data_IF_301311884141
#
_entry.id   IF_301311884141
#
_cell.length_a   1.000
_cell.length_b   1.000
_cell.length_c   1.000
_cell.angle_alpha   90.00
_cell.angle_beta   90.00
_cell.angle_gamma   90.00
#
_symmetry.space_group_name_H-M   'P 1'
#
loop_
_entity.id
_entity.type
_entity.pdbx_description
1 polymer ?
#
# COMPACT_ATOMS: atom_id res chain seq x y z
N UNK A 1 2.53 17.11 5.50
CA UNK A 1 3.43 17.56 4.59
C UNK A 1 3.01 17.53 3.34
N UNK A 2 3.86 18.96 2.82
CA UNK A 2 3.55 19.43 1.22
C UNK A 2 4.30 18.51 0.58
N UNK A 3 3.93 18.14 -1.02
CA UNK A 3 5.02 17.41 -1.77
C UNK A 3 6.02 18.04 -1.97
N UNK A 4 6.81 19.31 -1.90
CA UNK A 4 8.17 19.74 -1.65
C UNK A 4 8.88 19.66 -0.54
N UNK A 5 7.55 19.73 0.39
CA UNK A 5 8.47 19.44 1.74
C UNK A 5 9.35 17.57 1.84
N UNK A 6 8.33 16.57 1.28
CA UNK A 6 8.75 15.63 0.98
C UNK A 6 9.81 15.34 0.19
N UNK A 7 9.50 16.01 -0.74
CA UNK A 7 11.03 15.51 -1.54
C UNK A 7 12.57 16.06 -0.92
N UNK A 8 12.38 17.00 -0.43
CA UNK A 8 13.36 17.83 0.62
C UNK A 8 13.79 17.19 1.31
N UNK A 9 12.72 16.38 2.22
CA UNK A 9 13.36 15.24 3.05
C UNK A 9 13.90 14.09 2.72
N UNK A 10 13.31 13.45 1.33
CA UNK A 10 13.97 12.70 0.46
C UNK A 10 15.81 12.51 0.36
N UNK A 11 15.58 13.72 -0.45
CA UNK A 11 17.12 14.25 -0.83
C UNK A 11 18.06 14.39 0.80
N UNK A 12 17.51 14.74 1.81
CA UNK A 12 18.56 15.47 2.67
C UNK A 12 19.01 13.84 3.30
N UNK A 13 18.08 12.93 3.64
CA UNK A 13 18.44 11.47 4.09
C UNK A 13 18.87 10.50 2.86
N UNK A 14 18.83 10.49 1.78
CA UNK A 14 18.92 9.93 0.69
C UNK A 14 20.19 8.75 0.99
N UNK A 15 21.17 9.79 0.92
CA UNK A 15 22.76 9.31 1.65
C UNK A 15 22.84 8.51 2.15
N UNK A 16 22.23 8.93 3.81
CA UNK A 16 22.44 8.35 4.85
C UNK A 16 21.81 6.77 5.23
N UNK A 17 20.10 6.81 4.52
CA UNK A 17 19.83 5.78 4.06
C UNK A 17 20.64 4.38 3.03
N UNK A 18 21.27 4.66 2.04
CA UNK A 18 21.85 4.32 1.60
C UNK A 18 23.26 3.27 2.27
N UNK A 19 23.84 4.32 2.54
CA UNK A 19 25.24 3.95 3.39
C UNK A 19 24.74 2.92 4.67
N UNK A 20 23.52 3.03 5.37
CA UNK A 20 23.02 2.62 6.22
C UNK A 20 22.56 1.03 5.77
N UNK A 21 21.98 1.07 4.67
CA UNK A 21 21.48 -0.28 4.10
C UNK A 21 22.55 -1.17 3.18
N UNK A 22 23.34 -0.63 3.09
CA UNK A 22 24.99 -1.27 2.43
C UNK A 22 25.79 -1.94 4.12
N UNK A 23 25.67 -1.00 4.85
CA UNK A 23 26.68 -1.43 6.12
C UNK A 23 25.75 -2.39 7.22
N UNK A 24 24.45 -2.68 6.90
CA UNK A 24 23.33 -3.41 7.77
C UNK A 24 23.30 -4.54 7.06
N UNK A 25 23.58 -4.60 5.51
CA UNK A 25 23.94 -5.94 4.95
C UNK A 25 25.12 -6.67 4.80
N UNK A 26 25.79 -5.91 5.48
CA UNK A 26 27.67 -6.18 5.50
C UNK A 26 28.12 -6.37 4.24
N UNK A 27 27.65 -5.94 3.25
CA UNK A 27 28.01 -5.80 2.10
C UNK A 27 29.10 -4.88 1.55
N UNK A 28 29.39 -4.36 0.49
CA UNK A 28 30.06 -3.11 -0.52
C UNK A 28 28.81 -2.97 -1.68
N UNK A 29 29.35 -1.70 -2.18
CA UNK A 29 28.22 -0.86 -3.54
C UNK A 29 29.10 -1.56 -4.22
N UNK A 30 30.17 -2.57 -4.60
CA UNK A 30 30.50 -3.06 -5.59
C UNK A 30 30.00 -4.32 -5.76
N UNK A 31 29.55 -5.23 -4.74
CA UNK A 31 28.77 -6.56 -4.97
C UNK A 31 27.15 -6.17 -4.67
N UNK A 32 26.76 -4.81 -5.60
CA UNK A 32 25.00 -4.82 -5.45
C UNK A 32 25.33 -5.48 -7.30
N UNK A 33 24.41 -6.10 -7.33
CA UNK A 33 24.08 -6.42 -8.76
C UNK A 33 23.25 -6.14 -9.62
N UNK A 34 22.25 -5.17 -8.56
CA UNK A 34 21.24 -4.52 -9.63
C UNK A 34 20.09 -3.51 -8.98
N UNK A 35 19.59 -2.29 -9.24
CA UNK A 35 19.13 -1.11 -8.86
C UNK A 35 17.75 -1.11 -8.96
N UNK A 36 16.74 -1.55 -8.14
CA UNK A 36 15.39 -1.08 -8.24
C UNK A 36 14.73 0.38 -7.80
N UNK A 37 14.07 0.35 -8.32
CA UNK A 37 13.41 2.07 -7.30
C UNK A 37 11.74 2.33 -7.87
N UNK A 38 11.30 2.72 -7.10
CA UNK A 38 10.03 2.99 -7.37
C UNK A 38 9.73 4.15 -8.52
N UNK A 39 8.98 3.47 -9.67
CA UNK A 39 8.92 4.43 -10.47
C UNK A 39 7.66 4.80 -10.76
N UNK A 40 6.76 4.33 -9.78
CA UNK A 40 5.23 4.65 -9.67
C UNK A 40 4.24 3.69 -9.18
N UNK A 41 3.26 3.74 -9.01
CA UNK A 41 2.36 5.33 -8.84
C UNK A 41 3.17 5.93 -7.40
N UNK A 42 2.71 7.22 -7.86
CA UNK A 42 3.44 8.07 -6.20
C UNK A 42 3.34 9.47 -6.33
N UNK A 43 3.63 10.06 -5.55
CA UNK A 43 3.77 11.43 -5.57
C UNK A 43 4.71 11.94 -6.17
N UNK A 44 4.71 12.63 -7.55
CA UNK A 44 5.79 12.77 -8.75
C UNK A 44 6.64 13.10 -7.71
N UNK A 45 7.32 14.21 -6.97
CA UNK A 45 8.30 15.03 -6.34
C UNK A 45 9.13 13.91 -5.86
N UNK A 46 9.02 13.07 -4.78
CA UNK A 46 9.39 12.23 -4.19
C UNK A 46 9.65 10.95 -5.17
N UNK A 47 9.18 10.74 -6.04
CA UNK A 47 9.16 10.06 -7.32
C UNK A 47 10.72 10.22 -7.65
N UNK A 48 10.55 11.44 -7.90
CA UNK A 48 11.93 12.09 -9.02
C UNK A 48 13.05 12.05 -7.86
N UNK A 49 13.42 12.27 -6.88
CA UNK A 49 13.86 12.10 -6.01
C UNK A 49 14.58 10.16 -5.85
N UNK A 50 13.94 9.73 -5.54
CA UNK A 50 14.03 8.04 -5.66
C UNK A 50 14.83 7.65 -6.94
N UNK A 51 14.11 8.15 -8.21
CA UNK A 51 14.47 8.09 -9.59
C UNK A 51 15.89 8.46 -9.70
N UNK A 52 16.39 9.67 -9.34
CA UNK A 52 17.47 10.65 -9.62
C UNK A 52 18.79 9.62 -8.69
N UNK A 53 18.03 9.58 -7.57
CA UNK A 53 19.75 8.65 -6.37
C UNK A 53 19.89 7.24 -7.65
N UNK A 54 18.38 6.41 -7.53
CA UNK A 54 18.91 4.85 -8.95
C UNK A 54 19.76 5.20 -9.83
N UNK A 55 19.58 6.05 -10.57
CA UNK A 55 19.64 6.48 -11.75
C UNK A 55 21.70 7.01 -11.55
N UNK A 56 21.77 7.43 -10.85
CA UNK A 56 23.33 7.88 -10.46
C UNK A 56 23.79 6.48 -10.32
N UNK A 57 23.13 5.93 -9.09
CA UNK A 57 23.97 4.55 -8.55
C UNK A 57 23.93 3.80 -9.88
N UNK A 58 23.33 3.22 -10.22
CA UNK A 58 23.18 2.29 -11.84
C UNK A 58 24.96 2.87 -12.79
N UNK A 59 24.54 4.14 -13.15
CA UNK A 59 25.66 4.99 -13.95
C UNK A 59 26.95 4.79 -13.38
N UNK A 60 26.88 5.24 -11.57
CA UNK A 60 28.16 5.17 -11.16
C UNK A 60 28.84 3.65 -10.94
N UNK A 61 27.90 2.64 -10.92
CA UNK A 61 28.47 1.46 -10.65
C UNK A 61 27.85 0.50 -11.43
N UNK A 62 27.81 0.85 -12.53
CA UNK A 62 27.51 -0.16 -14.14
C UNK A 62 26.67 -1.17 -13.71
N UNK A 63 25.38 -0.82 -13.05
CA UNK A 63 24.51 -1.87 -12.78
C UNK A 63 23.10 -1.87 -13.50
N UNK A 64 22.35 -2.62 -13.70
CA UNK A 64 21.05 -2.89 -14.19
C UNK A 64 20.25 -1.96 -13.75
N UNK A 65 19.56 -1.11 -14.20
CA UNK A 65 18.28 -0.38 -13.67
C UNK A 65 16.82 -1.19 -13.42
N UNK A 66 16.35 -1.11 -12.93
CA UNK A 66 14.57 -1.26 -12.45
C UNK A 66 13.64 -0.71 -12.78
N UNK A 67 12.96 -0.04 -12.97
CA UNK A 67 11.98 0.60 -12.46
C UNK A 67 10.34 -0.58 -12.39
N UNK A 68 9.90 -0.17 -10.76
CA UNK A 68 9.27 -1.11 -9.87
C UNK A 68 7.64 -0.12 -10.20
N UNK A 69 6.62 -0.93 -10.50
CA UNK A 69 5.45 -0.72 -9.73
C UNK A 69 5.10 -1.26 -8.63
N UNK A 70 4.81 0.36 -7.85
CA UNK A 70 4.98 0.22 -6.25
C UNK A 70 3.49 -1.02 -5.65
N UNK A 71 2.13 -1.01 -6.16
CA UNK A 71 1.24 -2.14 -5.23
C UNK A 71 1.94 -3.44 -6.28
N UNK A 72 2.53 -3.58 -6.87
CA UNK A 72 2.67 -5.05 -7.46
C UNK A 72 4.04 -5.25 -6.24
N UNK A 73 5.02 -4.19 -6.13
CA UNK A 73 6.04 -4.90 -4.75
C UNK A 73 5.54 -4.98 -3.43
N UNK A 74 4.02 -4.38 -3.42
CA UNK A 74 3.33 -4.37 -2.15
C UNK A 74 3.21 -6.13 -2.14
N UNK A 75 2.32 -6.33 -3.29
CA UNK A 75 1.44 -7.87 -3.38
C UNK A 75 2.64 -8.74 -3.48
N UNK A 76 3.86 -8.71 -4.32
CA UNK A 76 5.19 -10.06 -4.20
C UNK A 76 5.94 -10.24 -2.91
N UNK A 77 5.61 -8.89 -1.92
CA UNK A 77 6.81 -9.27 -0.83
C UNK A 77 5.94 -9.65 0.15
N UNK A 78 4.34 -9.11 -0.03
CA UNK A 78 3.61 -10.00 0.55
C UNK A 78 3.33 -11.53 0.76
N UNK A 79 3.28 -12.00 -0.99
CA UNK A 79 3.34 -13.35 -0.98
C UNK A 79 4.28 -14.43 -0.90
N UNK A 80 5.79 -13.48 -1.24
CA UNK A 80 6.59 -14.25 -0.66
C UNK A 80 6.68 -14.59 1.02
N UNK A 81 6.76 -13.71 1.79
CA UNK A 81 6.75 -13.81 3.45
C UNK A 81 6.06 -14.38 3.75
N UNK A 82 4.52 -14.81 3.04
CA UNK A 82 3.56 -15.26 3.32
C UNK A 82 3.50 -16.26 2.94
N UNK A 83 4.01 -17.36 2.39
CA UNK A 83 4.05 -18.02 1.27
C UNK A 83 2.48 -18.28 0.79
N UNK A 84 1.92 -16.78 0.34
CA UNK A 84 0.89 -16.89 -0.84
C UNK A 84 0.64 -16.91 -2.24
N UNK A 85 0.50 -17.85 -2.21
CA UNK A 85 0.34 -18.39 -4.04
C UNK A 85 -0.62 -17.68 -4.57
N UNK A 86 -1.93 -17.48 -4.96
CA UNK A 86 -2.85 -16.83 -5.56
C UNK A 86 -4.17 -16.18 -4.79
N UNK A 87 -4.17 -15.19 -4.23
CA UNK A 87 -4.98 -15.02 -3.44
C UNK A 87 -5.36 -13.54 -4.01
N UNK A 88 -6.83 -13.61 -3.30
CA UNK A 88 -7.82 -12.28 -3.12
C UNK A 88 -6.33 -10.97 -2.54
N UNK A 89 -6.11 -10.21 -3.12
CA UNK A 89 -5.22 -9.24 -2.34
C UNK A 89 -5.67 -7.80 -2.12
N UNK A 90 -6.30 -7.71 -0.78
CA UNK A 90 -6.52 -6.28 -0.41
C UNK A 90 -5.29 -5.38 0.11
N UNK A 91 -5.06 -4.24 -0.54
CA UNK A 91 -4.20 -2.78 -0.84
C UNK A 91 -4.56 -2.24 0.16
N UNK A 92 -4.49 -1.67 1.00
CA UNK A 92 -4.76 -0.76 1.88
C UNK A 92 -3.52 0.21 2.10
N UNK A 93 -3.46 1.32 1.94
CA UNK A 93 -2.56 2.21 2.04
C UNK A 93 -2.85 3.70 2.18
N UNK A 94 -2.22 4.79 2.37
CA UNK A 94 -2.46 5.72 2.59
C UNK A 94 -3.60 6.55 1.45
N UNK A 95 -2.81 6.33 0.31
CA UNK A 95 -3.74 6.42 -0.79
C UNK A 95 -4.77 5.79 -1.55
N UNK A 96 -3.90 4.31 -0.94
CA UNK A 96 -4.72 3.55 -2.00
C UNK A 96 -6.05 2.61 -1.08
N UNK A 97 -6.98 2.36 -1.65
CA UNK A 97 -7.65 0.95 -1.17
C UNK A 97 -8.07 0.37 -2.39
N UNK A 98 -7.84 -0.77 -2.34
CA UNK A 98 -7.72 -1.40 -3.75
C UNK A 98 -8.13 -3.30 -3.47
N UNK A 99 -8.79 -3.66 -4.13
CA UNK A 99 -8.78 -5.31 -3.91
C UNK A 99 -8.42 -6.00 -5.51
N UNK A 100 -7.68 -6.43 -5.37
CA UNK A 100 -7.07 -7.00 -6.54
C UNK A 100 -6.86 -8.51 -6.64
N UNK A 101 -6.82 -9.14 -8.24
CA UNK A 101 -6.45 -10.51 -8.14
C UNK A 101 -5.74 -10.80 -9.51
N UNK A 102 -5.22 -11.79 -9.59
CA UNK A 102 -4.37 -12.39 -10.46
C UNK A 102 -5.18 -13.13 -11.68
N UNK A 103 -5.18 -12.78 -12.94
CA UNK A 103 -6.36 -13.17 -13.98
C UNK A 103 -5.17 -14.34 -14.59
N UNK A 104 -4.19 -14.68 -14.25
CA UNK A 104 -2.86 -15.67 -14.67
C UNK A 104 -2.39 -14.78 -15.57
N UNK A 105 -2.13 -13.46 -16.59
CA UNK A 105 -1.54 -12.66 -16.85
C UNK A 105 -1.01 -11.63 -16.10
N UNK A 106 -1.89 -11.04 -15.45
CA UNK A 106 -1.80 -9.85 -14.65
C UNK A 106 -2.54 -9.59 -13.45
N UNK A 107 -1.80 -8.67 -12.73
CA UNK A 107 -2.91 -8.23 -11.55
C UNK A 107 -4.23 -7.12 -12.22
N UNK A 108 -5.41 -7.69 -12.01
CA UNK A 108 -6.42 -7.00 -12.21
C UNK A 108 -7.33 -6.37 -11.12
N UNK A 109 -7.74 -4.86 -10.73
CA UNK A 109 -8.38 -4.38 -10.05
C UNK A 109 -9.65 -4.76 -9.62
N UNK A 110 -10.71 -5.30 -9.07
CA UNK A 110 -11.47 -5.84 -9.27
C UNK A 110 -12.68 -4.69 -8.62
N UNK A 111 -12.31 -4.03 -7.65
CA UNK A 111 -12.70 -2.73 -6.96
C UNK A 111 -12.03 -1.95 -6.66
N UNK A 112 -12.03 -0.61 -6.19
CA UNK A 112 -11.36 0.17 -5.87
C UNK A 112 -11.68 1.59 -4.39
N UNK A 113 -11.35 2.58 -3.98
CA UNK A 113 -11.99 3.77 -3.87
C UNK A 113 -11.98 4.71 -5.27
N UNK A 114 -13.41 5.23 -5.19
CA UNK A 114 -13.67 6.31 -5.85
C UNK A 114 -12.88 7.51 -5.73
N UNK A 115 -12.41 7.76 -4.49
CA UNK A 115 -12.13 8.94 -3.79
C UNK A 115 -10.89 8.97 -3.26
N UNK A 116 -10.99 8.85 -2.10
CA UNK A 116 -9.70 8.69 -1.13
C UNK A 116 -9.19 7.59 -0.62
N UNK A 117 -8.44 7.04 -0.17
CA UNK A 117 -7.58 5.70 0.08
C UNK A 117 -8.20 5.82 2.04
N UNK A 118 -8.81 4.87 2.19
CA UNK A 118 -8.59 4.58 3.96
C UNK A 118 -7.80 5.16 4.58
N UNK A 119 -6.52 5.45 4.49
CA UNK A 119 -5.38 6.03 5.27
C UNK A 119 -5.43 7.07 4.98
N UNK A 120 -5.36 7.88 3.94
CA UNK A 120 -6.14 8.90 3.90
C UNK A 120 -6.56 9.81 4.71
N UNK A 121 -8.46 9.44 4.69
CA UNK A 121 -9.10 9.43 5.59
C UNK A 121 -9.21 9.42 7.12
N UNK A 122 -8.31 8.70 7.51
CA UNK A 122 -7.73 8.46 8.72
C UNK A 122 -7.14 9.44 8.81
N UNK A 123 -6.12 9.87 8.28
CA UNK A 123 -5.51 11.35 8.41
C UNK A 123 -5.75 12.23 8.31
N UNK A 124 -6.64 12.49 7.64
CA UNK A 124 -7.64 14.02 7.86
C UNK A 124 -7.92 13.63 8.80
N UNK A 125 -9.16 12.76 9.45
CA UNK A 125 -10.29 12.81 10.51
C UNK A 125 -9.23 13.37 11.77
N UNK A 126 -7.74 12.48 12.45
CA UNK A 126 -6.72 12.63 12.79
C UNK A 126 -6.14 13.88 13.00
N UNK A 127 -6.14 14.56 11.97
CA UNK A 127 -5.55 16.07 11.83
C UNK A 127 -6.77 16.92 12.45
N UNK A 128 -8.24 16.84 12.37
CA UNK A 128 -9.22 17.65 12.68
C UNK A 128 -9.16 17.29 14.13
N UNK A 129 -9.07 16.14 14.80
CA UNK A 129 -8.81 15.59 16.05
C UNK A 129 -7.72 16.05 16.92
N UNK A 130 -6.39 15.94 15.86
CA UNK A 130 -5.40 16.79 16.72
C UNK A 130 -4.59 15.94 17.59
N UNK A 131 -4.74 15.05 16.26
CA UNK A 131 -4.04 13.60 16.92
C UNK A 131 -2.44 13.36 15.84
N UNK A 132 -1.66 13.05 16.75
CA UNK A 132 -0.12 13.34 16.39
C UNK A 132 -0.06 12.24 14.71
N UNK A 133 0.88 12.41 13.90
CA UNK A 133 0.75 11.56 12.53
C UNK A 133 1.72 10.37 12.76
N UNK A 134 1.32 8.91 12.55
CA UNK A 134 0.44 8.76 11.75
C UNK A 134 -0.96 8.44 13.23
N UNK A 135 -2.10 9.08 12.82
CA UNK A 135 -3.25 9.12 13.64
C UNK A 135 -3.69 7.25 13.77
N UNK A 136 -3.50 6.71 12.72
CA UNK A 136 -3.94 5.06 12.93
C UNK A 136 -4.28 4.32 13.94
N UNK A 137 -3.03 4.46 14.58
CA UNK A 137 -2.94 3.11 15.68
C UNK A 137 -3.52 3.64 16.87
N UNK A 138 -3.43 5.54 17.23
CA UNK A 138 -4.15 5.85 17.80
C UNK A 138 -5.57 5.88 17.67
N UNK A 139 -6.22 6.04 16.80
CA UNK A 139 -7.46 6.05 16.39
C UNK A 139 -7.80 4.25 16.89
N UNK A 140 -7.38 3.15 16.33
CA UNK A 140 -7.40 1.99 16.46
C UNK A 140 -7.56 1.32 17.68
N UNK A 141 -7.07 2.01 18.62
CA UNK A 141 -7.41 1.74 20.50
C UNK A 141 -8.31 2.89 21.23
N UNK A 142 -9.28 3.42 20.21
CA UNK A 142 -9.87 3.89 20.86
C UNK A 142 -11.05 3.35 20.54
N UNK A 143 -11.96 3.23 22.03
CA UNK A 143 -13.06 2.74 22.18
C UNK A 143 -14.60 3.38 22.37
N UNK A 144 -16.03 3.74 21.43
CA UNK A 144 -17.05 4.48 21.48
C UNK A 144 -18.27 3.41 21.51
N UNK A 145 -19.37 4.39 21.62
CA UNK A 145 -20.69 4.15 21.68
C UNK A 145 -20.66 4.34 20.10
N UNK A 146 -21.90 3.05 19.11
CA UNK A 146 -22.27 3.48 18.02
C UNK A 146 -22.62 5.08 17.49
N UNK A 147 -22.53 5.55 16.18
CA UNK A 147 -22.81 6.85 15.73
C UNK A 147 -23.03 6.53 14.42
N UNK A 148 -24.74 6.38 14.06
CA UNK A 148 -25.01 6.05 12.52
C UNK A 148 -24.15 7.50 11.63
N UNK A 149 -22.80 6.47 10.93
CA UNK A 149 -22.50 7.04 9.81
C UNK A 149 -22.56 6.50 8.14
N UNK A 150 -22.67 7.48 7.06
CA UNK A 150 -22.94 6.70 5.76
C UNK A 150 -21.79 5.45 5.38
N UNK A 151 -22.89 4.37 4.84
CA UNK A 151 -22.15 3.21 4.24
C UNK A 151 -22.09 3.20 2.60
N UNK A 152 -21.03 3.58 2.19
CA UNK A 152 -21.01 3.89 0.61
C UNK A 152 -20.17 2.63 -0.52
N UNK A 153 -20.70 1.12 -0.61
CA UNK A 153 -20.20 0.66 -1.40
C UNK A 153 -21.19 0.92 -2.45
N UNK A 154 -20.46 0.85 -3.92
CA UNK A 154 -21.19 0.35 -4.46
C UNK A 154 -20.68 -0.98 -5.39
N UNK A 155 -21.84 -2.10 -5.81
CA UNK A 155 -20.45 -3.04 -6.65
C UNK A 155 -19.52 -3.19 -5.96
N UNK A 156 -18.50 -3.66 -6.73
CA UNK A 156 -17.09 -3.42 -5.53
C UNK A 156 -16.21 -2.28 -5.40
N UNK A 157 -16.87 -1.22 -5.89
CA UNK A 157 -16.03 0.04 -5.20
C UNK A 157 -17.25 0.53 -4.30
N UNK A 158 -15.70 1.76 -3.83
CA UNK A 158 -16.19 2.21 -2.17
C UNK A 158 -15.90 3.48 -2.27
N UNK A 159 -16.77 4.40 -1.45
CA UNK A 159 -16.22 5.97 -1.22
C UNK A 159 -16.36 5.95 0.46
N UNK A 160 -14.60 7.27 0.64
CA UNK A 160 -14.51 7.25 1.98
C UNK A 160 -15.20 9.00 2.50
N UNK A 161 -15.03 9.59 1.38
CA UNK A 161 -15.01 11.38 1.93
C UNK A 161 -16.57 11.70 1.81
N UNK A 162 -17.26 10.69 1.84
CA UNK A 162 -18.74 11.56 2.58
C UNK A 162 -18.86 10.66 3.85
N UNK A 163 -18.33 9.70 4.10
CA UNK A 163 -17.98 8.80 5.66
C UNK A 163 -17.28 10.16 6.35
N UNK A 164 -15.76 10.22 5.74
CA UNK A 164 -15.17 11.15 6.70
C UNK A 164 -15.95 12.90 6.79
N UNK A 165 -16.36 13.61 5.61
CA UNK A 165 -17.17 14.80 5.55
C UNK A 165 -18.30 14.62 6.71
N UNK A 166 -19.15 12.99 6.97
CA UNK A 166 -20.51 13.47 7.96
C UNK A 166 -19.89 13.20 9.62
N UNK A 167 -18.28 12.32 9.45
CA UNK A 167 -17.85 12.51 10.63
C UNK A 167 -17.87 13.78 10.99
N UNK A 168 -16.78 14.45 10.26
CA UNK A 168 -16.59 15.69 10.76
C UNK A 168 -17.50 16.88 11.05
N UNK A 169 -18.36 16.75 10.47
CA UNK A 169 -19.98 17.34 10.75
C UNK A 169 -20.30 17.51 12.16
N UNK A 170 -20.13 15.98 12.27
CA UNK A 170 -20.69 15.44 13.31
C UNK A 170 -19.57 15.63 14.85
N UNK A 171 -18.84 15.88 14.60
CA UNK A 171 -17.38 16.53 15.34
C UNK A 171 -18.21 18.34 15.90
N UNK A 172 -18.22 18.85 14.76
CA UNK A 172 -18.69 20.02 15.17
C UNK A 172 -20.28 20.46 16.01
N UNK A 173 -20.78 19.28 15.92
CA UNK A 173 -21.97 19.32 16.21
C UNK A 173 -21.98 18.68 17.95
N UNK A 174 -20.74 18.45 18.53
CA UNK A 174 -20.77 18.60 19.50
C UNK A 174 -20.70 16.81 19.83
N UNK A 175 -20.86 16.02 19.05
CA UNK A 175 -20.77 14.38 19.35
C UNK A 175 -19.32 14.49 20.10
N UNK A 176 -18.96 13.38 21.22
CA UNK A 176 -17.83 12.86 21.74
C UNK A 176 -16.81 11.96 20.42
N UNK A 177 -15.83 12.31 20.48
CA UNK A 177 -14.56 12.41 19.84
C UNK A 177 -14.69 11.07 19.67
N UNK A 178 -14.40 9.90 20.63
CA UNK A 178 -14.30 8.68 20.77
C UNK A 178 -15.68 8.19 19.84
N UNK A 179 -16.80 8.52 20.39
CA UNK A 179 -17.66 8.00 19.48
C UNK A 179 -17.67 8.24 17.98
N UNK A 180 -17.25 8.99 17.99
CA UNK A 180 -17.59 9.36 16.20
C UNK A 180 -15.90 8.64 15.74
N UNK A 181 -14.64 8.40 16.72
CA UNK A 181 -13.79 7.60 15.66
C UNK A 181 -13.97 6.23 15.64
N UNK A 182 -14.51 5.65 16.68
CA UNK A 182 -15.35 4.62 16.85
C UNK A 182 -15.93 3.82 15.43
N UNK A 183 -16.93 4.99 15.59
CA UNK A 183 -17.52 4.54 14.22
C UNK A 183 -17.48 4.66 13.08
N UNK A 184 -16.30 5.57 12.35
CA UNK A 184 -15.91 5.93 11.41
C UNK A 184 -14.76 4.43 11.32
N UNK A 185 -14.04 4.01 12.06
CA UNK A 185 -13.13 3.19 11.73
C UNK A 185 -13.97 2.04 11.72
N UNK A 186 -14.69 1.53 12.41
CA UNK A 186 -15.88 0.20 12.37
C UNK A 186 -16.60 0.75 10.92
N UNK A 187 -17.30 1.72 10.25
CA UNK A 187 -18.05 1.56 9.07
C UNK A 187 -16.79 1.57 7.78
N UNK A 188 -15.60 2.32 7.85
CA UNK A 188 -14.59 2.27 7.18
C UNK A 188 -14.09 1.10 6.41
N UNK A 189 -13.76 -0.13 7.92
CA UNK A 189 -13.34 -1.08 7.88
C UNK A 189 -14.49 -2.21 7.12
N UNK A 190 -15.79 -2.28 7.50
CA UNK A 190 -16.89 -2.74 7.31
C UNK A 190 -16.84 -2.87 5.64
N UNK A 191 -17.26 -1.71 4.99
CA UNK A 191 -17.24 -1.49 4.24
C UNK A 191 -15.84 -2.05 3.11
N UNK A 192 -14.90 -2.19 3.51
CA UNK A 192 -13.53 -2.54 2.70
C UNK A 192 -13.39 -4.30 2.77
N UNK A 193 -14.03 -4.76 4.21
CA UNK A 193 -14.22 -5.51 4.68
C UNK A 193 -14.91 -6.33 3.61
N UNK A 194 -16.02 -6.01 3.31
CA UNK A 194 -17.12 -6.25 2.23
C UNK A 194 -16.88 -6.61 1.13
N UNK A 195 -16.10 -5.74 0.67
CA UNK A 195 -15.84 -5.53 -0.71
C UNK A 195 -14.85 -6.60 -1.72
N UNK A 196 -13.99 -7.05 -0.30
CA UNK A 196 -13.15 -7.87 0.10
C UNK A 196 -13.53 -9.57 -0.10
N UNK A 197 -14.64 -9.59 1.07
CA UNK A 197 -15.21 -11.04 1.15
C UNK A 197 -16.44 -10.74 -0.54
N UNK A 198 -16.73 -9.60 -1.48
CA UNK A 198 -17.59 -10.37 -2.79
C UNK A 198 -16.13 -10.50 -3.72
N UNK A 199 -15.27 -10.00 -3.02
CA UNK A 199 -14.18 -10.72 -4.32
C UNK A 199 -13.68 -12.20 -4.49
N UNK A 200 -13.57 -12.38 -3.30
CA UNK A 200 -13.59 -13.95 -3.01
C UNK A 200 -14.70 -14.65 -3.24
N UNK A 201 -16.09 -14.03 -2.87
CA UNK A 201 -16.91 -14.99 -3.98
C UNK A 201 -16.63 -14.68 -5.00
N UNK A 202 -16.54 -13.84 -6.03
CA UNK A 202 -16.39 -13.73 -7.67
C UNK A 202 -15.55 -14.62 -8.28
N UNK A 203 -14.02 -14.38 -7.35
CA UNK A 203 -13.21 -15.17 -8.17
C UNK A 203 -12.96 -16.38 -7.60
N UNK A 204 -13.99 -16.92 -6.92
CA UNK A 204 -13.92 -18.50 -6.08
C UNK A 204 -12.40 -18.93 -5.65
N UNK A 205 -11.48 -17.56 -5.23
CA UNK A 205 -10.31 -18.00 -4.68
C UNK A 205 -10.47 -18.30 -3.02
N UNK A 206 -10.02 -18.74 -2.55
CA UNK A 206 -9.89 -19.46 -1.10
C UNK A 206 -8.55 -18.33 -0.36
N UNK A 207 -8.08 -17.93 -0.68
CA UNK A 207 -7.34 -17.32 0.20
C UNK A 207 -7.19 -15.79 -0.33
N UNK A 208 -7.07 -15.08 0.78
CA UNK A 208 -6.91 -13.78 1.46
C UNK A 208 -5.85 -13.01 1.56
N UNK A 209 -4.86 -12.03 1.08
CA UNK A 209 -3.50 -11.51 1.23
C UNK A 209 -3.85 -9.76 1.98
N UNK A 210 -3.44 -9.55 2.43
CA UNK A 210 -3.66 -8.16 3.10
C UNK A 210 -2.53 -7.30 3.07
N UNK A 211 -2.23 -6.66 2.68
CA UNK A 211 -1.10 -5.73 2.40
C UNK A 211 -1.32 -4.23 2.41
N UNK A 212 -0.36 -3.41 2.52
CA UNK A 212 -0.30 -1.91 2.83
C UNK A 212 0.06 -1.16 4.47
N UNK A 213 -0.04 -0.17 4.33
CA UNK A 213 0.04 0.36 5.78
C UNK A 213 -0.93 0.28 6.97
N UNK A 214 -2.05 0.50 6.64
CA UNK A 214 -3.24 0.29 7.40
C UNK A 214 -3.48 -1.33 7.70
N UNK A 215 -2.69 -2.54 6.91
CA UNK A 215 -2.48 -3.78 7.30
C UNK A 215 -2.23 -4.49 8.86
N UNK A 216 -1.69 -2.90 9.42
CA UNK A 216 -0.98 -2.82 11.10
C UNK A 216 -1.91 -2.76 11.44
N UNK A 217 -2.97 -2.36 11.35
CA UNK A 217 -4.37 -2.26 12.38
C UNK A 217 -4.76 -3.41 13.22
N UNK A 218 -4.74 -3.86 14.52
CA UNK A 218 -5.21 -4.66 14.72
C UNK A 218 -6.84 -4.87 14.78
N UNK A 219 -7.79 -4.15 14.77
CA UNK A 219 -9.16 -4.15 14.55
C UNK A 219 -9.33 -4.62 13.44
N UNK A 220 -8.45 -4.18 12.21
CA UNK A 220 -9.13 -4.41 10.73
C UNK A 220 -8.50 -5.98 10.71
N UNK A 221 -7.61 -6.10 11.18
CA UNK A 221 -6.98 -7.81 10.77
C UNK A 221 -7.97 -8.24 11.22
N UNK A 222 -8.44 -8.59 12.62
CA UNK A 222 -9.65 -9.00 13.37
C UNK A 222 -11.14 -9.02 12.48
N UNK A 223 -11.27 -8.21 11.81
CA UNK A 223 -12.64 -8.19 10.55
C UNK A 223 -12.55 -8.90 9.69
N UNK A 224 -11.06 -8.76 8.95
CA UNK A 224 -10.63 -9.95 7.65
C UNK A 224 -10.45 -11.07 7.94
N UNK A 225 -9.91 -11.19 9.20
CA UNK A 225 -9.59 -12.67 9.66
C UNK A 225 -11.12 -13.31 10.24
N UNK A 226 -11.77 -13.11 10.70
CA UNK A 226 -13.05 -13.50 10.69
C UNK A 226 -13.66 -13.90 9.60
N UNK A 227 -13.87 -12.68 8.62
CA UNK A 227 -14.62 -12.67 7.46
C UNK A 227 -13.99 -14.03 6.68
N UNK A 228 -13.11 -14.20 6.47
CA UNK A 228 -12.54 -15.29 5.79
C UNK A 228 -12.81 -16.99 6.65
N UNK A 229 -12.07 -16.26 7.98
CA UNK A 229 -12.76 -18.08 8.41
C UNK A 229 -14.42 -17.99 8.93
N UNK A 230 -15.27 -17.23 8.40
CA UNK A 230 -17.09 -17.67 8.29
C UNK A 230 -17.12 -18.17 6.82
N UNK A 231 -16.46 -17.63 6.11
CA UNK A 231 -16.00 -18.13 3.79
C UNK A 231 -15.31 -19.52 4.01
N UNK A 232 -14.44 -19.61 4.93
CA UNK A 232 -13.68 -21.02 4.82
C UNK A 232 -12.29 -20.88 3.82
N UNK A 233 -12.01 -19.60 4.01
CA UNK A 233 -10.59 -18.99 3.02
C UNK A 233 -9.39 -18.57 3.86
N UNK A 234 -8.43 -18.93 3.60
CA UNK A 234 -6.95 -18.60 4.67
C UNK A 234 -6.88 -17.07 4.09
N UNK A 235 -6.45 -16.37 5.66
CA UNK A 235 -6.18 -15.20 5.96
C UNK A 235 -4.77 -14.92 6.19
N UNK A 236 -4.02 -14.09 5.00
CA UNK A 236 -2.48 -13.96 5.03
C UNK A 236 -2.06 -12.51 5.18
N UNK A 237 -0.88 -12.29 6.40
CA UNK A 237 -0.74 -10.66 6.36
C UNK A 237 1.00 -11.18 6.50
N UNK A 238 1.56 -10.08 5.87
CA UNK A 238 3.51 -10.05 6.20
C UNK A 238 3.30 -9.39 7.72
N UNK A 239 4.55 -9.68 7.97
CA UNK A 239 5.47 -8.91 8.95
C UNK A 239 5.06 -7.74 8.95
N UNK A 240 5.00 -6.66 10.01
CA UNK A 240 4.37 -4.99 10.17
C UNK A 240 5.74 -4.37 8.98
N UNK A 241 6.91 -5.11 9.60
CA UNK A 241 8.04 -4.51 9.12
C UNK A 241 7.91 -4.40 7.21
N UNK A 242 7.66 -5.77 6.45
CA UNK A 242 7.33 -5.88 5.31
C UNK A 242 5.77 -5.25 4.62
N UNK A 243 4.96 -5.25 5.66
CA UNK A 243 3.46 -4.81 5.30
C UNK A 243 3.69 -3.16 5.03
N UNK A 244 4.21 -2.31 5.30
CA UNK A 244 4.51 -0.95 5.08
C UNK A 244 5.44 -1.03 4.18
N UNK A 245 5.64 0.84 3.47
CA UNK A 245 6.80 1.25 2.22
C UNK A 245 7.92 0.73 3.19
N UNK A 246 8.57 0.10 2.23
CA UNK A 246 9.96 -0.25 2.86
C UNK A 246 11.14 -0.46 1.30
N UNK A 247 12.24 -0.56 1.62
CA UNK A 247 12.91 -1.04 0.09
C UNK A 247 12.77 -2.44 -0.09
N UNK A 248 12.97 -2.90 1.06
CA UNK A 248 13.18 -4.56 0.53
C UNK A 248 11.94 -5.20 -0.71
N UNK A 249 10.74 -4.76 -0.11
CA UNK A 249 9.82 -5.20 -1.53
C UNK A 249 10.41 -4.72 -2.49
N UNK A 250 10.54 -3.08 -3.21
CA UNK A 250 10.89 -2.82 -4.52
C UNK A 250 12.35 -3.14 -5.01
N UNK A 251 13.31 -4.29 -4.13
CA UNK A 251 14.33 -5.10 -4.69
C UNK A 251 13.69 -6.17 -5.11
N UNK A 252 12.91 -6.43 -4.42
CA UNK A 252 12.19 -8.19 -4.67
C UNK A 252 11.53 -8.34 -5.50
N UNK A 253 10.79 -6.77 -6.09
CA UNK A 253 10.18 -7.00 -7.11
C UNK A 253 10.74 -6.74 -8.00
N UNK A 254 12.02 -5.96 -8.12
CA UNK A 254 12.50 -5.22 -8.93
C UNK A 254 13.47 -6.85 -9.55
N UNK A 255 13.77 -7.64 -8.55
CA UNK A 255 14.53 -9.36 -8.90
C UNK A 255 13.82 -9.80 -9.41
N UNK A 256 12.91 -9.95 -8.81
CA UNK A 256 11.55 -10.84 -9.96
C UNK A 256 11.82 -10.67 -11.38
N UNK A 257 11.14 -9.32 -11.70
CA UNK A 257 11.10 -8.43 -13.19
C UNK A 257 12.37 -8.87 -13.64
N UNK A 258 13.59 -8.68 -13.59
CA UNK A 258 14.69 -9.14 -14.15
C UNK A 258 15.19 -10.37 -14.23
N UNK A 259 14.76 -11.24 -13.61
CA UNK A 259 15.35 -12.60 -13.41
C UNK A 259 14.18 -13.14 -14.29
N UNK A 260 12.87 -12.71 -14.37
CA UNK A 260 11.87 -13.41 -14.74
C UNK A 260 11.83 -12.86 -16.27
N UNK A 261 12.82 -11.62 -16.57
CA UNK A 261 12.34 -11.20 -17.82
C UNK A 261 11.43 -10.49 -17.86
N UNK A 262 10.52 -10.30 -17.06
CA UNK A 262 9.24 -9.61 -17.14
C UNK A 262 9.35 -7.83 -17.61
N UNK A 263 10.29 -6.86 -17.11
CA UNK A 263 10.82 -5.99 -17.70
C UNK A 263 12.14 -5.73 -18.19
N UNK A 264 12.42 -5.25 -19.38
CA UNK A 264 14.04 -5.01 -19.54
C UNK A 264 14.48 -4.16 -18.89
N UNK A 265 16.10 -4.19 -18.10
CA UNK A 265 16.65 -2.81 -17.24
C UNK A 265 16.61 -1.75 -18.42
N UNK A 266 16.45 -0.22 -17.86
CA UNK A 266 15.76 0.82 -18.11
C UNK A 266 17.06 1.25 -18.39
N UNK A 267 17.69 2.36 -19.24
CA UNK A 267 18.36 3.57 -19.99
C UNK A 267 18.26 4.79 -18.31
N UNK A 268 19.37 4.70 -17.50
CA UNK A 268 19.54 5.84 -16.92
C UNK A 268 19.29 7.20 -17.07
N UNK A 269 19.90 7.10 -18.15
CA UNK A 269 19.40 8.49 -18.96
C UNK A 269 18.24 8.61 -19.41
N UNK A 270 17.39 8.30 -20.03
CA UNK A 270 16.19 8.32 -20.33
C UNK A 270 15.06 7.73 -20.05
N UNK A 271 15.37 6.98 -18.19
CA UNK A 271 14.20 5.91 -17.41
C UNK A 271 13.27 7.71 -16.99
N UNK A 272 11.90 7.65 -17.07
CA UNK A 272 10.81 8.23 -16.50
C UNK A 272 10.13 7.61 -15.31
N UNK A 273 9.72 8.97 -14.35
CA UNK A 273 8.73 8.06 -13.39
C UNK A 273 7.53 7.81 -14.22
N UNK A 274 6.36 7.49 -13.31
CA UNK A 274 4.66 7.51 -13.90
C UNK A 274 4.00 7.10 -12.78
N UNK A 275 3.53 8.84 -12.34
CA UNK A 275 2.89 9.14 -11.37
C UNK A 275 1.50 8.19 -11.17
N UNK A 276 1.08 7.81 -12.39
CA UNK A 276 -0.23 7.40 -12.10
C UNK A 276 -0.33 6.25 -12.64
N UNK A 277 0.77 5.64 -12.66
CA UNK A 277 1.26 4.17 -13.16
C UNK A 277 0.43 2.94 -12.89
N UNK A 278 -0.86 2.72 -13.04
CA UNK A 278 -1.86 1.78 -12.45
C UNK A 278 -1.28 0.20 -12.44
N UNK A 279 -1.59 -0.82 -11.20
CA UNK A 279 -1.17 -2.20 -11.19
C UNK A 279 -1.58 -2.96 -12.28
N UNK A 280 -2.95 -2.89 -12.60
CA UNK A 280 -3.47 -3.57 -14.59
C UNK A 280 -3.09 -3.23 -15.59
N UNK A 281 -1.84 -2.15 -15.60
CA UNK A 281 -1.33 -1.63 -16.51
C UNK A 281 -0.18 -2.77 -16.79
N UNK A 282 0.45 -3.33 -15.83
CA UNK A 282 1.39 -3.58 -15.83
C UNK A 282 1.54 -5.84 -16.21
N UNK A 283 2.26 -5.88 -17.46
CA UNK A 283 2.21 -7.54 -17.83
C UNK A 283 2.74 -8.03 -16.38
N UNK A 284 2.25 -9.15 -15.42
CA UNK A 284 3.23 -9.16 -14.50
C UNK A 284 2.78 -11.04 -14.71
N UNK A 285 3.22 -12.18 -14.85
CA UNK A 285 3.18 -13.06 -14.43
C UNK A 285 2.65 -13.71 -13.14
N UNK A 286 2.02 -14.77 -12.88
CA UNK A 286 2.17 -15.05 -11.80
C UNK A 286 3.15 -15.96 -11.35
N UNK A 287 4.40 -15.87 -10.48
CA UNK A 287 5.43 -16.63 -10.08
C UNK A 287 5.44 -17.35 -9.54
N UNK A 288 5.49 -18.56 -9.50
CA UNK A 288 5.31 -20.13 -8.25
C UNK A 288 6.26 -19.87 -7.45
#
# INVERSE_FOLDING_TARGET
MRPHELAEHHSSVAKEVLEEAISSAGISFNEVSLIGYSRGPGIGQALVVGAFVARALSLKLGKPLIGVNHPIAHVEIGRIATGSRDPVVLYVSGGNTQVITHNGRRYVVLGETLDIGLGNAQDRLGRELGLPFPPGPIMDSIEGKWVELPYTVKGMDLSFSGLLTEAMRKLKAGYRKEDIVWSFMEVAFSMTVEVAERALALTGKNELLLVGGVAASPRFKEKVRRMCEERGASFKVPPPELARDNGAMIAWAALLSYAYGITRPEDPEDSNILPDWRIDDVTWPLIQ
#
